data_IF_190937605775
#
_entry.id   IF_190937605775
#
_cell.length_a   1.000
_cell.length_b   1.000
_cell.length_c   1.000
_cell.angle_alpha   90.00
_cell.angle_beta   90.00
_cell.angle_gamma   90.00
#
_symmetry.space_group_name_H-M   'P 1'
#
loop_
_entity.id
_entity.type
_entity.pdbx_description
1 polymer ?
#
# COMPACT_ATOMS: atom_id res chain seq x y z
N UNK A 1 -1.22 -11.70 -11.85
CA UNK A 1 -1.32 -10.23 -10.28
C UNK A 1 0.41 -9.81 -10.37
N UNK A 2 0.36 -8.36 -10.07
CA UNK A 2 1.80 -8.11 -9.71
C UNK A 2 1.71 -7.54 -8.39
N UNK A 3 2.78 -6.79 -7.49
CA UNK A 3 2.77 -6.24 -6.69
C UNK A 3 3.75 -5.41 -6.26
N UNK A 4 3.27 -4.10 -5.59
CA UNK A 4 4.16 -2.96 -6.08
C UNK A 4 4.02 -2.33 -3.92
N UNK A 5 5.11 -1.91 -3.84
CA UNK A 5 5.67 -1.08 -2.43
C UNK A 5 5.80 0.66 -3.04
N UNK A 6 4.86 1.18 -2.58
CA UNK A 6 5.69 2.97 -2.62
C UNK A 6 5.57 3.41 -1.11
N UNK A 7 6.87 3.60 -1.15
CA UNK A 7 7.34 4.30 0.50
C UNK A 7 7.37 6.10 0.17
N UNK A 8 6.90 6.41 0.62
CA UNK A 8 6.52 8.02 0.54
C UNK A 8 7.59 8.79 2.10
N UNK A 9 8.55 9.69 1.39
CA UNK A 9 9.53 10.16 2.78
C UNK A 9 8.99 11.65 2.82
N UNK A 10 7.99 11.80 3.34
CA UNK A 10 7.16 13.25 3.23
C UNK A 10 7.45 13.92 4.81
N UNK A 11 7.08 15.07 5.17
CA UNK A 11 7.17 15.20 6.18
C UNK A 11 5.44 15.49 6.71
N UNK A 12 4.55 14.73 6.01
CA UNK A 12 3.25 15.38 6.11
C UNK A 12 2.31 13.89 6.93
N UNK A 13 2.26 14.15 7.95
CA UNK A 13 1.28 13.21 8.64
C UNK A 13 -0.12 12.58 7.91
N UNK A 14 -0.98 13.40 7.17
CA UNK A 14 -1.96 12.91 6.69
C UNK A 14 -1.70 12.36 5.41
N UNK A 15 -0.85 12.20 5.01
CA UNK A 15 -0.05 11.24 3.65
C UNK A 15 0.49 9.70 3.96
N UNK A 16 -0.27 8.64 3.63
CA UNK A 16 0.69 7.31 3.89
C UNK A 16 2.45 7.43 3.75
N UNK A 17 2.74 6.98 4.45
CA UNK A 17 4.33 6.64 4.43
C UNK A 17 4.46 5.26 3.74
N UNK A 18 4.06 4.03 3.61
CA UNK A 18 3.96 2.89 3.03
C UNK A 18 2.43 2.91 2.58
N UNK A 19 2.63 2.23 0.97
CA UNK A 19 1.45 1.47 0.21
C UNK A 19 1.66 0.94 -0.55
N UNK A 20 1.51 -0.95 0.32
CA UNK A 20 1.16 -1.96 -0.21
C UNK A 20 0.16 -2.17 -1.41
N UNK A 21 0.56 -2.77 -2.81
CA UNK A 21 -0.42 -2.47 -3.69
C UNK A 21 -0.39 -4.09 -4.55
N UNK A 22 -1.29 -4.62 -4.85
CA UNK A 22 -1.70 -5.77 -5.60
C UNK A 22 -2.61 -5.37 -6.54
N UNK A 23 -1.89 -5.69 -8.03
CA UNK A 23 -1.91 -5.22 -9.13
C UNK A 23 -2.57 -6.30 -10.27
N UNK A 24 -4.08 -6.08 -10.84
CA UNK A 24 -4.52 -7.22 -11.84
C UNK A 24 -3.55 -7.26 -13.26
N UNK A 25 -3.76 -8.05 -13.81
CA UNK A 25 -3.11 -8.17 -15.31
C UNK A 25 -3.55 -6.72 -15.83
N UNK A 26 -4.35 -6.05 -15.87
CA UNK A 26 -4.14 -4.39 -16.14
C UNK A 26 -3.23 -3.71 -15.21
N UNK A 27 -2.63 -4.02 -14.53
CA UNK A 27 -2.00 -2.90 -13.47
C UNK A 27 -2.97 -1.90 -12.56
N UNK A 28 -3.94 -2.34 -12.54
CA UNK A 28 -5.32 -1.81 -11.60
C UNK A 28 -5.02 -2.64 -10.19
N UNK A 29 -5.51 -1.52 -9.47
CA UNK A 29 -5.13 -2.11 -8.25
C UNK A 29 -6.65 -2.81 -8.05
N UNK A 30 -6.30 -3.93 -7.21
CA UNK A 30 -7.63 -4.57 -6.76
C UNK A 30 -7.56 -4.94 -4.96
N UNK A 31 -6.47 -4.90 -4.21
CA UNK A 31 -6.10 -4.58 -2.85
C UNK A 31 -5.22 -3.28 -2.73
N UNK A 32 -5.20 -2.81 -1.45
CA UNK A 32 -4.22 -2.17 -1.00
C UNK A 32 -3.96 -1.66 0.07
N UNK A 33 -3.05 -2.12 1.16
CA UNK A 33 -2.55 -1.46 2.56
C UNK A 33 -1.92 -0.25 2.20
N UNK A 34 -2.33 0.98 3.41
CA UNK A 34 -1.79 1.96 3.58
C UNK A 34 -1.27 1.97 5.26
N UNK A 35 -0.11 2.23 5.67
CA UNK A 35 0.31 3.06 6.72
C UNK A 35 1.09 4.24 6.63
N UNK A 36 0.41 4.92 8.02
CA UNK A 36 0.44 6.46 7.99
C UNK A 36 1.57 6.46 9.02
N UNK A 37 2.41 7.38 9.36
CA UNK A 37 3.51 7.81 9.74
C UNK A 37 2.48 7.80 11.29
N UNK A 38 1.56 7.91 11.85
CA UNK A 38 0.80 8.21 13.20
C UNK A 38 0.22 6.56 13.54
N UNK A 39 0.89 5.52 12.36
CA UNK A 39 0.56 4.54 12.75
C UNK A 39 -0.76 3.36 12.83
N UNK A 40 -1.92 4.46 11.78
CA UNK A 40 -2.73 4.02 11.62
C UNK A 40 -2.54 3.34 10.53
N UNK A 41 -3.67 2.23 10.11
CA UNK A 41 -3.39 1.67 8.34
C UNK A 41 -4.85 1.15 8.38
N UNK A 42 -4.70 1.17 6.88
CA UNK A 42 -6.35 0.91 6.04
C UNK A 42 -6.09 -0.14 5.22
N UNK A 43 -6.80 -1.02 5.15
CA UNK A 43 -7.40 -1.73 3.54
C UNK A 43 -8.01 -1.22 2.88
N UNK A 44 -8.07 -1.71 1.83
CA UNK A 44 -8.66 -1.84 0.26
C UNK A 44 -9.18 -2.63 -0.36
N UNK A 45 -10.46 -3.07 -0.55
CA UNK A 45 -10.61 -4.19 -1.89
C UNK A 45 -10.16 -5.94 -1.19
N UNK A 46 -10.68 -6.27 -2.51
CA UNK A 46 -10.74 -7.81 -1.55
C UNK A 46 -11.54 -8.22 -0.18
N UNK A 47 -11.43 -8.72 0.93
CA UNK A 47 -12.01 -8.98 1.95
C UNK A 47 -12.57 -7.89 2.85
N UNK A 48 -11.76 -6.58 2.53
CA UNK A 48 -11.81 -5.36 3.42
C UNK A 48 -12.98 -4.59 2.65
N UNK A 49 -13.72 -4.51 1.16
CA UNK A 49 -14.66 -3.78 0.57
C UNK A 49 -14.15 -2.60 0.16
N UNK A 50 -14.84 -1.43 -0.47
CA UNK A 50 -13.60 0.19 -0.30
C UNK A 50 -13.38 0.03 -1.47
N UNK A 51 -14.03 -0.85 -2.57
CA UNK A 51 -12.80 -1.03 -3.92
C UNK A 51 -13.37 0.86 -4.59
N UNK A 52 -14.23 1.58 -3.99
CA UNK A 52 -14.11 2.88 -4.86
C UNK A 52 -12.67 4.02 -4.14
N UNK A 53 -12.02 3.30 -3.26
CA UNK A 53 -10.75 3.92 -2.59
C UNK A 53 -9.96 3.52 -3.59
N UNK A 54 -9.54 2.36 -4.12
CA UNK A 54 -8.92 1.96 -5.27
C UNK A 54 -8.82 2.97 -6.49
N UNK A 55 -7.09 3.46 -6.55
CA UNK A 55 -6.99 4.08 -8.24
C UNK A 55 -7.77 3.36 -8.99
N UNK A 56 -8.43 3.82 -10.44
CA UNK A 56 -9.03 3.34 -11.16
C UNK A 56 -7.97 3.38 -12.37
N UNK A 57 -6.68 4.34 -12.19
CA UNK A 57 -5.79 4.22 -13.10
C UNK A 57 -4.36 3.11 -12.96
N UNK A 58 -3.67 2.17 -14.02
CA UNK A 58 -3.35 1.41 -13.89
C UNK A 58 -1.84 1.85 -13.92
N UNK A 59 -1.26 1.28 -12.90
CA UNK A 59 0.24 1.92 -12.46
C UNK A 59 1.47 1.57 -13.95
N UNK A 60 2.32 2.54 -13.67
CA UNK A 60 3.26 2.48 -15.11
C UNK A 60 4.11 0.89 -15.29
N UNK A 61 4.50 0.51 -16.19
CA UNK A 61 4.85 -0.50 -16.76
C UNK A 61 6.33 -0.54 -15.66
N UNK A 62 7.18 0.53 -16.08
CA UNK A 62 8.00 0.93 -15.25
C UNK A 62 7.75 1.72 -13.91
N UNK A 63 7.97 0.90 -12.82
CA UNK A 63 7.72 1.91 -11.47
C UNK A 63 8.90 2.93 -11.40
N UNK A 64 9.93 3.12 -11.83
CA UNK A 64 10.81 4.23 -11.76
C UNK A 64 10.69 5.48 -11.96
N UNK A 65 9.48 5.72 -12.81
CA UNK A 65 8.60 6.93 -13.37
C UNK A 65 7.83 7.23 -11.73
N UNK A 66 7.38 6.22 -11.40
CA UNK A 66 6.79 7.06 -9.64
C UNK A 66 7.74 7.80 -8.82
N UNK A 67 9.26 7.27 -8.64
CA UNK A 67 10.23 7.76 -8.13
C UNK A 67 10.26 9.46 -8.06
N UNK A 68 10.26 9.95 -6.83
CA UNK A 68 10.96 11.14 -6.74
C UNK A 68 12.23 11.17 -5.74
N UNK A 69 13.23 11.54 -6.06
CA UNK A 69 14.42 11.34 -5.27
C UNK A 69 14.48 12.14 -3.75
N UNK A 70 14.71 11.31 -2.73
CA UNK A 70 14.63 11.89 -1.47
C UNK A 70 12.61 11.82 -1.06
N UNK A 71 11.81 11.70 -1.50
CA UNK A 71 10.72 11.93 -0.95
C UNK A 71 10.03 10.29 -1.52
N UNK A 72 10.18 9.92 -2.59
CA UNK A 72 9.17 8.60 -2.93
C UNK A 72 9.98 7.43 -3.67
N UNK A 73 9.75 6.21 -3.15
CA UNK A 73 10.26 5.12 -3.94
C UNK A 73 9.47 4.19 -4.13
N UNK A 74 9.05 3.77 -5.35
CA UNK A 74 8.26 2.80 -5.76
C UNK A 74 9.58 1.08 -6.28
N UNK A 75 8.95 0.06 -5.72
CA UNK A 75 9.54 -1.40 -6.40
C UNK A 75 8.77 -2.28 -6.08
N UNK A 76 9.12 -3.51 -7.21
CA UNK A 76 8.02 -4.46 -6.96
C UNK A 76 8.53 -4.80 -5.63
N UNK A 77 7.27 -5.70 -5.58
CA UNK A 77 7.72 -7.04 -4.08
C UNK A 77 7.03 -8.20 -4.33
N UNK A 78 7.70 -9.17 -3.39
CA UNK A 78 7.34 -10.33 -4.19
C UNK A 78 5.54 -10.86 -3.42
N UNK A 79 4.73 -11.54 -4.43
CA UNK A 79 3.55 -12.32 -3.50
C UNK A 79 3.76 -12.30 -1.87
N UNK A 80 4.26 -12.80 -1.36
CA UNK A 80 4.64 -13.66 -0.16
C UNK A 80 4.63 -12.06 1.06
N UNK A 81 5.87 -11.05 0.64
CA UNK A 81 5.14 -10.14 1.35
C UNK A 81 3.97 -9.31 1.23
N UNK A 82 3.56 -9.25 0.07
CA UNK A 82 2.10 -8.42 0.10
C UNK A 82 1.27 -9.69 1.09
N UNK A 83 0.93 -10.91 1.09
CA UNK A 83 0.13 -11.47 1.53
C UNK A 83 0.21 -11.15 3.40
N UNK A 84 1.77 -11.15 3.92
CA UNK A 84 2.03 -11.32 4.99
C UNK A 84 1.25 -9.71 5.84
N UNK A 85 1.79 -8.77 4.98
CA UNK A 85 0.90 -7.40 5.25
C UNK A 85 -0.53 -6.86 4.98
N UNK A 86 -0.84 -7.88 4.25
CA UNK A 86 -2.63 -7.78 4.27
C UNK A 86 -3.12 -8.53 5.14
N UNK A 87 -2.15 -10.02 5.74
CA UNK A 87 -3.22 -10.23 6.58
C UNK A 87 -2.89 -9.60 8.38
N UNK A 88 -1.61 -8.94 8.44
CA UNK A 88 -1.42 -8.50 9.48
C UNK A 88 -2.90 -7.32 9.77
N UNK A 89 -2.74 -6.83 8.38
CA UNK A 89 -4.12 -5.43 8.34
C UNK A 89 -5.47 -5.99 8.69
N UNK A 90 -5.68 -7.24 8.80
CA UNK A 90 -6.88 -8.23 8.99
C UNK A 90 -7.33 -7.99 10.76
N UNK A 91 -5.91 -8.41 11.16
CA UNK A 91 -5.89 -8.44 12.42
C UNK A 91 -6.27 -7.50 13.30
N UNK A 92 -6.34 -6.23 12.80
CA UNK A 92 -6.09 -5.13 13.13
C UNK A 92 -7.73 -4.23 12.89
N UNK A 93 -8.85 -5.21 13.03
CA UNK A 93 -9.79 -4.04 13.17
C UNK A 93 -10.41 -2.14 13.06
N UNK A 94 -9.59 -2.19 14.75
CA UNK A 94 -9.74 -0.56 15.22
C UNK A 94 -8.18 -0.33 15.41
N UNK A 95 -8.09 1.18 14.87
CA UNK A 95 -6.60 1.71 15.16
C UNK A 95 -6.06 1.62 16.30
N UNK A 96 -5.87 0.83 16.48
CA UNK A 96 -5.15 0.43 18.23
C UNK A 96 -3.38 0.18 18.14
N UNK A 97 -2.57 1.58 18.09
CA UNK A 97 -0.94 1.21 18.25
C UNK A 97 -0.67 -0.24 18.93
N UNK A 98 -0.18 -1.19 18.15
CA UNK A 98 0.63 -1.73 18.53
C UNK A 98 2.16 -1.95 18.64
N UNK A 99 2.65 -1.57 19.15
CA UNK A 99 4.05 -1.50 19.40
C UNK A 99 5.03 -2.35 18.66
N UNK A 100 5.68 -1.56 17.41
CA UNK A 100 6.86 -2.43 17.11
C UNK A 100 7.91 -2.53 18.26
N UNK A 101 8.42 -3.09 18.89
CA UNK A 101 9.71 -3.49 19.87
C UNK A 101 10.88 -3.51 18.63
#
# INVERSE_FOLDING_TARGET
MSYVLIEQNLEEEDEPRFIYAELDSGRREVRRVEFYPNGLCFAYGGDYGREEALSPAPYPEDLRTLNHPGEVTARAITPAAFREIWGQAQERPDGFMGMFA
#
